data_IF_961147509209
#
_entry.id   IF_961147509209
#
_cell.length_a   1.000
_cell.length_b   1.000
_cell.length_c   1.000
_cell.angle_alpha   90.00
_cell.angle_beta   90.00
_cell.angle_gamma   90.00
#
_symmetry.space_group_name_H-M   'P 1'
#
loop_
_entity.id
_entity.type
_entity.pdbx_description
1 polymer ?
#
# COMPACT_ATOMS: atom_id res chain seq x y z
N UNK A 1 -10.12 0.69 -13.23
CA UNK A 1 -8.92 0.04 -13.84
C UNK A 1 -8.38 -1.51 -13.02
N UNK A 2 -8.64 -2.50 -14.40
CA UNK A 2 -8.44 -3.89 -13.34
C UNK A 2 -7.13 -4.66 -13.97
N UNK A 3 -6.75 -4.90 -13.13
CA UNK A 3 -4.95 -5.44 -12.98
C UNK A 3 -5.06 -7.11 -13.54
N UNK A 4 -4.33 -7.76 -14.20
CA UNK A 4 -4.40 -8.94 -14.50
C UNK A 4 -3.46 -10.00 -13.37
N UNK A 5 -2.30 -9.12 -12.89
CA UNK A 5 -1.66 -9.89 -11.91
C UNK A 5 -0.58 -8.55 -10.94
N UNK A 6 -0.08 -9.63 -10.10
CA UNK A 6 0.25 -8.95 -9.10
C UNK A 6 1.82 -8.20 -9.53
N UNK A 7 2.48 -8.89 -10.78
CA UNK A 7 3.35 -7.74 -11.08
C UNK A 7 2.89 -6.75 -12.02
N UNK A 8 1.50 -6.97 -12.87
CA UNK A 8 1.58 -5.26 -13.04
C UNK A 8 0.65 -4.41 -12.78
N UNK A 9 0.18 -4.88 -11.16
CA UNK A 9 -0.05 -4.20 -10.04
C UNK A 9 1.09 -3.36 -9.24
N UNK A 10 2.57 -4.04 -9.36
CA UNK A 10 3.16 -3.72 -8.63
C UNK A 10 4.04 -2.90 -9.66
N UNK A 11 4.69 -2.76 -10.61
CA UNK A 11 4.64 -2.21 -11.62
C UNK A 11 4.09 -0.66 -11.70
N UNK A 12 2.76 -0.78 -12.24
CA UNK A 12 2.19 0.38 -11.87
C UNK A 12 2.18 1.43 -10.92
N UNK A 13 2.40 0.48 -9.57
CA UNK A 13 2.36 1.39 -8.28
C UNK A 13 3.69 1.71 -8.15
N UNK A 14 4.77 1.12 -8.56
CA UNK A 14 6.03 2.07 -8.85
C UNK A 14 6.35 2.76 -9.56
N UNK A 15 5.46 3.10 -10.79
CA UNK A 15 6.12 3.76 -11.97
C UNK A 15 5.05 5.29 -12.06
N UNK A 16 4.13 4.92 -11.76
CA UNK A 16 2.61 5.93 -11.44
C UNK A 16 2.94 6.85 -10.52
N UNK A 17 2.69 7.99 -11.05
CA UNK A 17 3.01 9.81 -10.07
C UNK A 17 2.33 9.59 -8.49
N UNK A 18 3.03 9.70 -7.96
CA UNK A 18 2.70 9.55 -6.45
C UNK A 18 1.70 10.17 -5.89
N UNK A 19 1.18 9.33 -5.25
CA UNK A 19 -0.63 10.12 -4.87
C UNK A 19 -1.63 10.09 -5.68
N UNK A 20 -1.41 9.30 -7.08
CA UNK A 20 -2.31 8.93 -8.22
C UNK A 20 -3.34 8.15 -8.07
N UNK A 21 -4.28 8.24 -8.66
CA UNK A 21 -5.94 7.45 -8.56
C UNK A 21 -4.60 6.06 -8.95
N UNK A 22 -4.10 6.03 -9.95
CA UNK A 22 -3.31 4.70 -10.94
C UNK A 22 -2.75 3.80 -9.38
N UNK A 23 -1.58 4.93 -8.94
CA UNK A 23 -0.70 4.06 -7.95
C UNK A 23 -1.59 3.67 -6.73
N UNK A 24 -2.61 4.37 -6.33
CA UNK A 24 -3.52 3.81 -5.29
C UNK A 24 -4.44 2.60 -5.89
N UNK A 25 -4.97 2.62 -6.94
CA UNK A 25 -5.61 1.39 -7.21
C UNK A 25 -4.76 0.03 -7.33
N UNK A 26 -3.44 0.03 -8.07
CA UNK A 26 -2.74 -0.44 -8.05
C UNK A 26 -1.66 -1.44 -6.92
N UNK A 27 -1.81 -0.42 -5.66
CA UNK A 27 -1.23 -0.42 -4.48
C UNK A 27 -2.05 -1.50 -3.57
N UNK A 28 -3.49 -1.13 -3.72
CA UNK A 28 -5.01 -1.74 -3.41
C UNK A 28 -5.02 -3.21 -3.71
N UNK A 29 -4.89 -3.12 -5.07
CA UNK A 29 -4.84 -4.42 -5.97
C UNK A 29 -3.41 -5.65 -5.45
N UNK A 30 -2.64 -5.13 -5.17
CA UNK A 30 -1.23 -5.68 -4.53
C UNK A 30 -1.26 -5.95 -3.11
N UNK A 31 -1.77 -5.23 -2.24
CA UNK A 31 -2.26 -5.67 -0.59
C UNK A 31 -3.49 -7.36 -0.83
N UNK A 32 -4.25 -6.88 -1.55
CA UNK A 32 -5.18 -8.06 -1.46
C UNK A 32 -4.68 -9.20 -2.43
N UNK A 33 -3.94 -9.29 -3.60
CA UNK A 33 -3.58 -10.23 -4.09
C UNK A 33 -2.04 -10.80 -3.77
N UNK A 34 -1.18 -10.00 -2.80
CA UNK A 34 -0.05 -10.21 -2.45
C UNK A 34 0.14 -11.07 -1.47
N UNK A 35 0.85 -12.40 -1.50
CA UNK A 35 1.47 -13.58 -0.82
C UNK A 35 1.85 -13.06 0.90
N UNK A 36 0.76 -13.76 1.59
CA UNK A 36 0.98 -13.21 3.40
C UNK A 36 2.32 -12.68 3.57
N UNK A 37 3.09 -13.68 3.07
CA UNK A 37 4.41 -12.75 3.92
C UNK A 37 4.73 -11.86 2.78
N UNK A 38 4.15 -11.14 1.93
CA UNK A 38 4.66 -10.27 1.57
C UNK A 38 3.73 -8.58 1.54
N UNK A 39 2.05 -9.47 1.51
CA UNK A 39 1.17 -8.54 2.40
C UNK A 39 1.66 -7.69 3.72
N UNK A 40 2.38 -8.37 4.26
CA UNK A 40 2.35 -7.76 5.56
C UNK A 40 3.65 -6.92 5.44
N UNK A 41 4.77 -6.68 4.59
CA UNK A 41 5.41 -5.81 4.67
C UNK A 41 4.58 -4.58 3.68
N UNK A 42 4.11 -5.08 2.50
CA UNK A 42 3.50 -3.78 1.71
C UNK A 42 2.73 -2.97 2.62
N UNK A 43 1.27 -4.01 3.94
CA UNK A 43 0.94 -3.03 4.77
C UNK A 43 1.58 -2.20 5.96
N UNK A 44 2.79 -2.56 6.08
CA UNK A 44 3.95 -1.74 7.24
C UNK A 44 4.48 -1.05 6.56
N UNK A 45 4.59 -1.31 5.49
CA UNK A 45 5.25 0.00 4.50
C UNK A 45 4.36 0.99 4.00
N UNK A 46 3.34 0.64 4.21
CA UNK A 46 2.21 1.52 3.80
C UNK A 46 2.04 2.42 4.79
N UNK A 47 1.57 1.54 6.17
CA UNK A 47 1.40 2.74 7.28
C UNK A 47 2.47 3.61 7.72
N UNK A 48 4.12 3.16 7.69
CA UNK A 48 5.14 4.11 7.87
C UNK A 48 5.64 4.71 6.75
N UNK A 49 5.10 4.83 5.34
CA UNK A 49 4.83 5.78 4.28
C UNK A 49 3.97 7.14 4.66
N UNK A 50 2.51 6.52 5.21
CA UNK A 50 1.93 7.62 5.79
C UNK A 50 2.25 8.29 7.09
N UNK A 51 3.07 8.30 7.98
CA UNK A 51 3.49 8.61 9.07
C UNK A 51 4.67 10.23 9.14
N UNK A 52 5.07 9.84 7.92
CA UNK A 52 6.49 10.87 7.80
C UNK A 52 6.02 12.24 6.38
N UNK A 53 4.85 11.91 5.69
CA UNK A 53 4.32 13.19 4.63
C UNK A 53 2.37 12.88 4.76
N UNK A 54 1.44 12.43 5.32
CA UNK A 54 0.15 12.19 5.41
C UNK A 54 -0.37 12.83 6.75
N UNK A 55 -1.32 13.71 7.27
CA UNK A 55 -1.81 14.25 7.56
C UNK A 55 -3.41 13.23 7.70
N UNK A 56 -3.08 12.17 8.10
CA UNK A 56 -4.01 10.80 7.71
C UNK A 56 -3.82 10.22 9.04
N UNK A 57 -4.45 10.72 10.66
CA UNK A 57 -4.13 9.94 11.71
C UNK A 57 -4.55 8.73 11.76
N UNK A 58 -3.85 7.84 11.71
CA UNK A 58 -4.17 6.19 11.96
C UNK A 58 -3.09 6.13 13.28
N UNK A 59 -4.25 6.31 14.22
CA UNK A 59 -3.62 6.35 15.94
C UNK A 59 -3.35 4.38 15.84
N UNK A 60 -1.97 4.05 15.74
CA UNK A 60 -1.60 2.90 16.28
C UNK A 60 -1.90 3.36 17.80
N UNK A 61 -2.92 3.04 18.24
CA UNK A 61 -3.05 2.28 19.99
C UNK A 61 -2.27 1.44 19.81
N UNK A 62 -0.92 1.64 20.38
CA UNK A 62 -0.45 0.74 21.31
C UNK A 62 -0.95 0.37 22.50
N UNK A 63 -2.10 -0.54 23.01
CA UNK A 63 -2.72 -0.35 24.57
C UNK A 63 -1.13 -1.13 25.01
N UNK A 64 0.10 -0.84 25.55
CA UNK A 64 0.18 -2.12 25.97
C UNK A 64 -0.32 -1.51 27.33
N UNK A 65 -0.74 -2.31 28.38
CA UNK A 65 -1.06 -2.38 29.82
C UNK A 65 -1.92 -3.57 30.22
#
# INVERSE_FOLDING_TARGET
MEFNSFDQALKICMTSEEESPEQNAALKYCIENAPPNLRKILTERFQQAHENNCGCGCHNQQDTL
#
